data_IF_331342927490
#
_entry.id   IF_331342927490
#
_cell.length_a   1.000
_cell.length_b   1.000
_cell.length_c   1.000
_cell.angle_alpha   90.00
_cell.angle_beta   90.00
_cell.angle_gamma   90.00
#
_symmetry.space_group_name_H-M   'P 1'
#
loop_
_entity.id
_entity.type
_entity.pdbx_description
1 polymer ?
#
# COMPACT_ATOMS: atom_id res chain seq x y z
N UNK A 1 -117.51 -4.26 14.43
CA UNK A 1 -116.96 -5.45 14.20
C UNK A 1 -115.50 -4.95 13.78
N UNK A 2 -114.67 -5.16 14.22
CA UNK A 2 -113.24 -5.04 14.15
C UNK A 2 -112.12 -5.93 13.45
N UNK A 3 -111.96 -6.03 12.72
CA UNK A 3 -110.93 -6.62 11.68
C UNK A 3 -109.75 -6.77 12.41
N UNK A 4 -108.71 -8.00 12.34
CA UNK A 4 -107.73 -8.05 12.82
C UNK A 4 -106.60 -7.67 12.02
N UNK A 5 -106.01 -6.62 12.16
CA UNK A 5 -104.91 -6.33 11.53
C UNK A 5 -103.55 -7.09 11.79
N UNK A 6 -102.70 -7.61 10.37
CA UNK A 6 -101.86 -8.33 10.71
C UNK A 6 -100.34 -8.00 10.39
N UNK A 7 -99.86 -7.91 11.05
CA UNK A 7 -98.76 -7.30 11.35
C UNK A 7 -97.45 -7.40 9.89
N UNK A 8 -96.79 -6.37 9.36
CA UNK A 8 -96.06 -6.84 8.02
C UNK A 8 -94.84 -7.16 8.42
N UNK A 9 -94.35 -7.99 7.70
CA UNK A 9 -92.58 -9.03 7.93
C UNK A 9 -91.64 -7.87 7.71
N UNK A 10 -90.64 -8.36 8.78
CA UNK A 10 -89.30 -7.14 9.36
C UNK A 10 -88.95 -7.30 7.58
N UNK A 11 -88.19 -6.25 7.44
CA UNK A 11 -87.38 -5.98 6.08
C UNK A 11 -86.35 -7.08 5.78
N UNK A 12 -85.94 -7.62 4.74
CA UNK A 12 -85.05 -8.58 4.64
C UNK A 12 -83.81 -8.11 4.80
N UNK A 13 -82.96 -8.41 5.71
CA UNK A 13 -81.34 -7.82 5.79
C UNK A 13 -80.72 -8.48 4.25
N UNK A 14 -79.81 -7.53 4.08
CA UNK A 14 -78.51 -7.90 2.74
C UNK A 14 -77.86 -9.06 3.49
N UNK A 15 -78.08 -9.72 2.91
CA UNK A 15 -77.01 -10.71 2.29
C UNK A 15 -75.51 -10.30 2.41
N UNK A 16 -74.96 -10.39 3.28
CA UNK A 16 -73.21 -10.68 3.61
C UNK A 16 -72.80 -11.13 2.34
N UNK A 17 -71.75 -10.18 1.73
CA UNK A 17 -70.98 -10.58 0.90
C UNK A 17 -70.15 -11.74 1.55
N UNK A 18 -69.23 -12.37 0.03
CA UNK A 18 -68.39 -13.38 0.42
C UNK A 18 -67.33 -12.60 1.16
N UNK A 19 -66.38 -13.14 2.05
CA UNK A 19 -65.22 -12.67 2.55
C UNK A 19 -64.33 -12.53 1.66
N UNK A 20 -63.54 -10.82 1.95
CA UNK A 20 -62.66 -10.47 1.26
C UNK A 20 -61.54 -11.70 0.56
N UNK A 21 -61.36 -12.34 0.10
CA UNK A 21 -59.99 -13.13 -0.59
C UNK A 21 -58.63 -12.93 -0.06
N UNK A 22 -58.52 -13.10 0.91
CA UNK A 22 -57.05 -13.39 1.68
C UNK A 22 -55.80 -13.05 0.48
N UNK A 23 -55.58 -11.87 0.06
CA UNK A 23 -54.82 -11.53 -1.41
C UNK A 23 -53.17 -12.23 -0.99
N UNK A 24 -53.02 -13.16 -0.77
CA UNK A 24 -51.64 -13.66 -0.60
C UNK A 24 -50.94 -13.63 -1.83
N UNK A 25 -50.71 -12.15 -2.74
CA UNK A 25 -50.06 -12.18 -3.63
C UNK A 25 -49.05 -11.66 -3.69
N UNK A 26 -48.98 -10.04 -3.64
CA UNK A 26 -48.00 -9.27 -4.09
C UNK A 26 -46.78 -9.18 -3.07
N UNK A 27 -46.65 -8.97 -1.67
CA UNK A 27 -45.70 -9.29 -0.77
C UNK A 27 -44.99 -9.91 -0.80
N UNK A 28 -45.78 -11.21 -0.75
CA UNK A 28 -44.97 -12.32 -0.50
C UNK A 28 -44.29 -12.62 -1.86
N UNK A 29 -44.78 -12.82 -3.02
CA UNK A 29 -43.49 -12.64 -4.09
C UNK A 29 -42.73 -11.68 -4.08
N UNK A 30 -43.04 -10.55 -3.94
CA UNK A 30 -41.59 -9.43 -3.92
C UNK A 30 -40.85 -10.07 -3.03
N UNK A 31 -41.33 -10.63 -1.86
CA UNK A 31 -40.03 -10.63 -0.58
C UNK A 31 -39.07 -11.75 -1.40
N UNK A 32 -40.07 -13.04 -1.41
CA UNK A 32 -38.92 -13.90 -2.35
C UNK A 32 -38.10 -13.92 -3.67
N UNK A 33 -38.62 -12.95 -4.75
CA UNK A 33 -38.14 -12.55 -5.56
C UNK A 33 -36.79 -11.65 -5.37
N UNK A 34 -37.03 -10.39 -4.39
CA UNK A 34 -35.34 -9.73 -4.10
C UNK A 34 -34.60 -11.06 -2.99
N UNK A 35 -35.07 -12.08 -2.12
CA UNK A 35 -34.37 -13.36 -1.47
C UNK A 35 -33.79 -13.66 -2.91
N UNK A 36 -34.11 -14.22 -3.86
CA UNK A 36 -33.36 -15.15 -5.05
C UNK A 36 -32.46 -14.18 -5.80
N UNK A 37 -32.89 -13.59 -5.74
CA UNK A 37 -32.02 -11.82 -6.74
C UNK A 37 -30.79 -11.64 -5.52
N UNK A 38 -30.88 -11.70 -5.03
CA UNK A 38 -29.74 -11.47 -3.35
C UNK A 38 -28.95 -12.66 -3.52
N UNK A 39 -28.81 -14.34 -3.43
CA UNK A 39 -28.46 -15.02 -3.01
C UNK A 39 -28.02 -15.11 -4.73
N UNK A 40 -28.50 -14.94 -5.79
CA UNK A 40 -28.16 -15.07 -7.12
C UNK A 40 -26.87 -14.03 -6.90
N UNK A 41 -26.74 -12.73 -6.70
CA UNK A 41 -25.70 -12.17 -6.86
C UNK A 41 -25.05 -12.35 -6.20
N UNK A 42 -24.99 -12.84 -4.41
CA UNK A 42 -24.17 -13.52 -3.90
C UNK A 42 -23.27 -14.58 -4.37
N UNK A 43 -23.87 -15.54 -4.79
CA UNK A 43 -23.44 -16.80 -5.69
C UNK A 43 -22.75 -15.92 -6.70
N UNK A 44 -22.84 -15.15 -7.39
CA UNK A 44 -22.34 -14.73 -8.91
C UNK A 44 -20.81 -13.98 -8.16
N UNK A 45 -21.06 -13.09 -7.46
CA UNK A 45 -19.97 -12.40 -6.64
C UNK A 45 -19.11 -13.06 -5.76
N UNK A 46 -19.50 -14.43 -5.10
CA UNK A 46 -18.49 -15.40 -4.83
C UNK A 46 -17.70 -15.98 -5.81
N UNK A 47 -18.33 -16.50 -6.98
CA UNK A 47 -17.86 -16.85 -7.93
C UNK A 47 -16.56 -15.89 -8.88
N UNK A 48 -16.96 -14.27 -9.24
CA UNK A 48 -15.84 -13.47 -9.37
C UNK A 48 -15.04 -13.70 -8.73
N UNK A 49 -15.46 -13.43 -7.43
CA UNK A 49 -14.15 -13.47 -5.99
C UNK A 49 -13.02 -14.18 -6.25
N UNK A 50 -13.68 -15.48 -6.43
CA UNK A 50 -12.62 -16.89 -6.17
C UNK A 50 -11.64 -16.57 -7.33
N UNK A 51 -12.30 -16.27 -8.87
CA UNK A 51 -11.72 -16.12 -10.41
C UNK A 51 -10.64 -15.22 -10.19
N UNK A 52 -11.10 -13.50 -9.40
CA UNK A 52 -10.36 -12.63 -9.44
C UNK A 52 -8.92 -13.03 -8.29
N UNK A 53 -8.94 -13.54 -7.05
CA UNK A 53 -8.44 -13.92 -6.45
C UNK A 53 -7.28 -15.25 -7.14
N UNK A 54 -7.88 -16.18 -7.65
CA UNK A 54 -6.80 -17.31 -8.35
C UNK A 54 -6.02 -16.88 -9.45
N UNK A 55 -6.75 -15.62 -9.97
CA UNK A 55 -5.83 -14.93 -11.13
C UNK A 55 -4.47 -13.84 -10.67
N UNK A 56 -4.93 -13.24 -9.53
CA UNK A 56 -4.26 -12.44 -8.13
C UNK A 56 -2.97 -13.48 -8.03
N UNK A 57 -3.49 -14.74 -6.94
CA UNK A 57 -2.44 -15.61 -6.67
C UNK A 57 -1.51 -16.04 -8.36
N UNK A 58 -1.97 -16.69 -8.91
CA UNK A 58 -1.66 -16.94 -10.31
C UNK A 58 -0.25 -15.68 -11.11
N UNK A 59 -0.94 -14.56 -10.81
CA UNK A 59 0.21 -13.16 -11.28
C UNK A 59 1.30 -13.36 -9.87
N UNK A 60 0.46 -13.33 -8.71
CA UNK A 60 1.75 -13.62 -7.50
C UNK A 60 2.44 -14.35 -7.30
N UNK A 61 2.50 -15.51 -7.91
CA UNK A 61 3.48 -16.48 -7.89
C UNK A 61 4.76 -16.57 -9.27
N UNK A 62 4.09 -15.88 -10.18
CA UNK A 62 4.79 -15.56 -11.36
C UNK A 62 6.67 -14.79 -11.23
N UNK A 63 5.99 -13.75 -9.83
CA UNK A 63 6.70 -12.57 -9.39
C UNK A 63 7.47 -12.84 -7.76
N UNK A 64 6.95 -13.81 -7.69
CA UNK A 64 7.75 -14.59 -6.32
C UNK A 64 8.43 -15.93 -6.33
N UNK A 65 9.18 -16.41 -5.58
CA UNK A 65 9.85 -17.59 -5.52
C UNK A 65 9.65 -18.00 -4.10
N UNK A 66 9.68 -19.53 -4.02
CA UNK A 66 10.11 -19.99 -2.67
C UNK A 66 11.14 -19.82 -1.80
N UNK A 67 12.04 -19.76 -2.37
CA UNK A 67 13.31 -19.19 -1.28
C UNK A 67 13.69 -17.72 -1.54
N UNK A 68 14.30 -16.82 -0.23
CA UNK A 68 15.06 -16.10 -0.64
C UNK A 68 16.07 -15.72 -1.13
N UNK A 69 16.23 -14.45 -1.66
CA UNK A 69 17.38 -14.48 -2.65
C UNK A 69 18.64 -14.07 -1.56
N UNK A 70 19.70 -14.13 -2.04
CA UNK A 70 21.34 -13.67 -0.88
C UNK A 70 21.06 -12.33 -1.13
N UNK A 71 20.85 -11.67 -0.25
CA UNK A 71 20.93 -9.93 -0.52
C UNK A 71 22.46 -9.89 0.08
N UNK A 72 23.01 -8.80 -0.41
CA UNK A 72 24.59 -8.48 0.25
C UNK A 72 24.30 -7.68 1.12
N UNK A 73 25.60 -8.26 2.14
CA UNK A 73 25.47 -7.39 3.46
C UNK A 73 27.24 -6.51 3.31
N UNK A 74 26.77 -5.80 3.53
CA UNK A 74 28.13 -4.59 4.08
C UNK A 74 28.87 -4.96 5.55
N UNK A 75 29.81 -5.46 5.37
CA UNK A 75 30.43 -5.58 6.71
C UNK A 75 31.66 -4.10 6.82
N UNK A 76 30.87 -2.97 7.93
CA UNK A 76 31.69 -2.07 8.31
C UNK A 76 32.33 -2.12 10.06
N UNK A 77 33.27 -2.09 9.95
CA UNK A 77 33.96 -1.79 11.44
C UNK A 77 33.00 -1.06 12.70
N UNK A 78 32.63 -1.53 13.87
CA UNK A 78 32.07 -0.50 15.35
C UNK A 78 32.78 0.45 15.39
N UNK A 79 34.39 0.69 14.49
CA UNK A 79 34.86 1.81 14.55
C UNK A 79 33.66 2.91 13.17
N UNK A 80 33.94 2.85 12.46
CA UNK A 80 34.14 3.28 10.88
C UNK A 80 32.19 3.34 11.59
N UNK A 81 31.38 3.03 11.71
CA UNK A 81 30.21 2.99 11.99
C UNK A 81 29.81 4.23 13.07
N UNK A 82 30.82 4.13 13.93
CA UNK A 82 30.59 4.98 14.89
C UNK A 82 30.90 6.10 14.23
N UNK A 83 32.00 6.35 13.68
CA UNK A 83 32.33 7.93 12.94
C UNK A 83 31.13 8.17 12.07
N UNK A 84 30.51 7.12 11.26
CA UNK A 84 29.37 7.52 10.34
C UNK A 84 27.71 8.05 10.93
N UNK A 85 28.09 7.11 12.42
CA UNK A 85 26.55 7.73 13.53
C UNK A 85 26.66 8.84 13.65
N UNK A 86 28.23 9.62 14.09
CA UNK A 86 28.32 10.48 14.44
C UNK A 86 28.36 11.80 13.55
N UNK A 87 28.20 11.57 12.33
CA UNK A 87 28.42 12.67 11.20
C UNK A 87 27.08 12.24 10.37
N UNK A 88 26.37 11.65 10.39
CA UNK A 88 24.50 11.71 10.32
C UNK A 88 24.01 12.38 11.68
N UNK A 89 24.41 12.35 12.52
CA UNK A 89 23.93 12.85 13.65
C UNK A 89 24.19 14.35 13.89
N UNK A 90 25.75 14.19 13.73
CA UNK A 90 25.93 15.65 13.53
C UNK A 90 25.28 16.69 12.57
N UNK A 91 25.33 16.26 11.58
CA UNK A 91 24.70 16.77 10.46
C UNK A 91 23.12 17.09 10.48
N UNK A 92 22.38 16.46 11.37
CA UNK A 92 21.41 16.58 11.77
C UNK A 92 20.68 17.54 12.95
N UNK A 93 21.40 17.28 13.73
CA UNK A 93 21.47 18.39 15.02
C UNK A 93 21.85 19.96 14.53
N UNK A 94 22.79 19.59 13.29
CA UNK A 94 23.20 21.65 12.48
C UNK A 94 21.80 21.70 12.02
N UNK A 95 20.85 20.62 11.63
CA UNK A 95 19.37 21.12 10.57
C UNK A 95 18.32 21.55 11.43
N UNK A 96 18.61 20.95 12.87
CA UNK A 96 17.66 21.39 13.84
C UNK A 96 17.74 22.84 14.10
N UNK A 97 19.55 23.02 14.62
CA UNK A 97 19.94 24.16 14.78
C UNK A 97 19.84 25.78 14.40
N UNK A 98 19.49 25.22 12.45
CA UNK A 98 19.09 26.12 11.83
C UNK A 98 20.91 26.82 11.25
N UNK A 99 21.86 25.70 11.76
CA UNK A 99 23.03 26.07 11.36
C UNK A 99 23.26 25.32 10.10
N UNK A 100 24.00 26.23 8.99
CA UNK A 100 24.43 25.35 7.59
C UNK A 100 25.45 24.34 7.92
N UNK A 101 25.63 22.79 8.08
CA UNK A 101 26.81 22.66 8.02
C UNK A 101 27.19 21.89 6.50
N UNK A 102 28.28 21.36 6.60
CA UNK A 102 28.90 20.86 5.40
C UNK A 102 27.72 19.80 4.93
N UNK A 103 27.89 19.62 3.31
CA UNK A 103 27.60 18.91 3.31
C UNK A 103 27.48 17.65 3.61
N UNK A 104 26.71 16.18 3.54
CA UNK A 104 26.81 14.90 3.93
C UNK A 104 26.57 14.26 2.82
N UNK A 105 27.91 13.89 2.84
CA UNK A 105 28.34 12.45 1.49
C UNK A 105 27.69 11.15 2.30
N UNK A 106 26.87 10.14 1.80
CA UNK A 106 26.99 9.00 1.92
C UNK A 106 27.14 8.28 0.54
N UNK A 107 28.07 6.82 0.98
CA UNK A 107 28.34 5.94 0.35
C UNK A 107 26.90 4.88 -0.08
N UNK A 108 26.92 4.38 -1.03
CA UNK A 108 25.83 3.17 -0.80
C UNK A 108 26.43 1.99 0.62
N UNK A 109 27.35 1.78 0.60
CA UNK A 109 27.79 1.00 1.58
C UNK A 109 27.28 1.48 3.04
N UNK A 110 27.76 3.17 3.01
CA UNK A 110 27.37 3.74 4.55
C UNK A 110 26.25 3.61 4.69
N UNK A 111 24.74 3.79 3.67
CA UNK A 111 23.62 3.56 3.56
C UNK A 111 22.92 2.59 3.97
N UNK A 112 23.74 1.34 3.62
CA UNK A 112 23.06 0.03 3.79
C UNK A 112 23.58 -0.48 5.39
N UNK A 113 24.72 -0.02 5.98
CA UNK A 113 25.69 0.23 7.24
C UNK A 113 24.40 0.85 8.16
N UNK A 114 23.50 1.95 7.78
CA UNK A 114 22.79 2.36 8.45
C UNK A 114 21.64 1.62 8.36
N UNK A 115 21.00 1.24 7.65
CA UNK A 115 20.07 0.27 7.99
C UNK A 115 20.01 -1.08 8.18
N UNK A 116 21.38 -1.71 8.59
CA UNK A 116 21.73 -2.90 9.09
C UNK A 116 22.01 -2.43 10.23
N UNK A 117 21.90 -1.59 10.96
CA UNK A 117 22.41 -0.83 12.47
C UNK A 117 21.34 -0.26 13.14
N UNK A 118 20.47 0.81 12.28
CA UNK A 118 20.20 1.59 12.93
C UNK A 118 18.39 1.02 13.29
N UNK A 119 17.97 0.80 14.58
CA UNK A 119 17.00 0.12 15.69
C UNK A 119 15.39 0.46 14.56
N UNK A 120 15.68 1.81 14.29
CA UNK A 120 14.31 1.81 13.41
C UNK A 120 14.07 1.15 11.61
N UNK A 121 15.37 0.47 11.35
CA UNK A 121 15.34 -0.22 10.14
C UNK A 121 15.88 -1.72 10.24
N UNK A 122 15.31 -2.26 11.58
CA UNK A 122 15.78 -3.35 11.71
C UNK A 122 15.05 -3.88 11.30
N UNK A 123 13.59 -4.17 11.52
CA UNK A 123 12.68 -5.12 9.56
C UNK A 123 13.55 -5.29 8.42
N UNK A 124 14.59 -4.35 8.17
CA UNK A 124 14.91 -4.58 6.83
C UNK A 124 16.14 -5.08 6.91
N UNK A 125 16.70 -5.13 8.47
CA UNK A 125 18.09 -6.11 7.96
C UNK A 125 18.31 -7.10 7.22
N UNK A 126 18.97 -7.41 6.27
CA UNK A 126 19.26 -8.57 5.22
C UNK A 126 18.18 -8.55 4.20
N UNK A 127 17.47 -7.95 4.27
CA UNK A 127 16.47 -7.90 3.30
C UNK A 127 16.55 -6.81 2.27
N UNK A 128 17.18 -5.84 2.35
CA UNK A 128 17.41 -4.88 1.71
C UNK A 128 18.90 -4.37 1.49
N UNK A 129 19.09 -4.45 0.04
CA UNK A 129 20.66 -3.88 -0.37
C UNK A 129 20.50 -2.77 -1.73
N UNK A 130 21.35 -1.30 -0.80
CA UNK A 130 21.36 -0.48 -2.18
C UNK A 130 22.70 -0.18 -2.48
N UNK A 131 22.77 0.01 -4.17
CA UNK A 131 24.09 0.49 -4.70
C UNK A 131 23.91 1.67 -5.44
N UNK A 132 24.44 2.36 -5.41
CA UNK A 132 24.56 3.48 -6.09
C UNK A 132 25.82 3.54 -7.20
N UNK A 133 24.43 3.79 -8.65
CA UNK A 133 25.56 3.42 -9.82
C UNK A 133 25.71 4.81 -10.90
N UNK A 134 26.14 5.48 -10.92
CA UNK A 134 25.83 6.92 -11.60
C UNK A 134 24.86 8.16 -10.73
N UNK A 135 23.68 8.38 -11.15
CA UNK A 135 22.85 8.98 -10.92
C UNK A 135 21.48 8.74 -10.13
N UNK A 136 21.91 6.90 -9.97
CA UNK A 136 20.76 6.35 -10.02
C UNK A 136 21.07 4.88 -8.60
N UNK A 137 19.55 5.36 -7.69
CA UNK A 137 20.12 4.31 -6.32
C UNK A 137 19.20 2.80 -6.76
N UNK A 138 20.37 1.85 -6.95
CA UNK A 138 19.66 0.90 -7.58
C UNK A 138 19.56 -0.05 -5.80
N UNK A 139 18.11 -0.62 -5.94
CA UNK A 139 17.71 -1.24 -4.82
C UNK A 139 17.75 -2.90 -5.04
N UNK A 140 17.88 -3.90 -4.22
CA UNK A 140 17.94 -5.24 -4.26
C UNK A 140 17.00 -5.71 -2.96
N UNK A 141 15.81 -6.62 -3.19
CA UNK A 141 14.98 -6.71 -2.02
C UNK A 141 14.88 -8.28 -1.92
N UNK A 142 14.57 -9.15 -0.72
CA UNK A 142 13.81 -10.25 -0.42
C UNK A 142 13.15 -10.09 0.89
N UNK A 143 11.87 -10.41 0.12
CA UNK A 143 11.23 -9.72 0.94
C UNK A 143 10.00 -10.91 1.54
N UNK A 144 10.36 -11.43 2.69
CA UNK A 144 9.04 -12.71 2.77
C UNK A 144 7.48 -12.07 2.65
N UNK A 145 6.59 -12.79 1.85
CA UNK A 145 5.39 -12.10 1.70
C UNK A 145 4.13 -13.00 2.19
N UNK A 146 4.56 -13.41 3.86
CA UNK A 146 3.78 -14.18 4.31
C UNK A 146 2.59 -13.52 4.83
N UNK A 147 2.57 -12.39 5.21
CA UNK A 147 1.53 -11.31 5.18
C UNK A 147 0.82 -11.30 4.43
N UNK A 148 1.21 -11.36 3.52
CA UNK A 148 -0.19 -11.31 2.41
C UNK A 148 -1.08 -12.98 2.33
N UNK A 149 -0.19 -14.00 2.42
CA UNK A 149 -0.58 -15.39 3.22
C UNK A 149 -2.19 -15.62 3.53
N UNK A 150 -1.98 -14.53 4.93
CA UNK A 150 -3.10 -14.29 5.93
C UNK A 150 -4.27 -14.23 5.45
N UNK A 151 -4.12 -13.69 4.45
CA UNK A 151 -5.77 -13.52 4.23
C UNK A 151 -6.58 -14.34 3.37
N UNK A 152 -7.85 -14.52 3.13
CA UNK A 152 -8.50 -15.83 2.68
C UNK A 152 -8.07 -15.83 1.15
N UNK A 153 -8.16 -17.07 0.85
CA UNK A 153 -7.52 -17.30 -0.52
C UNK A 153 -5.95 -16.96 -1.15
N UNK A 154 -5.34 -16.49 -0.15
CA UNK A 154 -4.12 -15.66 -0.38
C UNK A 154 -2.91 -17.14 0.27
N UNK A 155 -3.64 -18.39 0.94
CA UNK A 155 -2.60 -19.25 1.47
C UNK A 155 -1.49 -19.89 0.75
N UNK A 156 -1.72 -20.41 -0.73
CA UNK A 156 -0.48 -20.41 -1.50
C UNK A 156 0.49 -19.72 -1.82
N UNK A 157 0.35 -18.43 -1.35
CA UNK A 157 1.72 -17.44 -1.25
C UNK A 157 2.67 -17.74 0.22
N UNK A 158 1.99 -18.41 1.07
CA UNK A 158 2.91 -18.88 2.17
C UNK A 158 3.93 -19.17 2.02
N UNK A 159 5.51 -18.66 2.80
CA UNK A 159 6.36 -19.39 2.92
C UNK A 159 7.54 -18.48 1.33
N UNK A 160 6.47 -17.66 0.44
CA UNK A 160 7.40 -16.86 -0.55
C UNK A 160 8.01 -15.83 -0.36
N UNK A 161 8.61 -15.35 -1.48
CA UNK A 161 9.76 -14.22 -1.32
C UNK A 161 9.47 -13.26 -2.41
N UNK A 162 9.34 -12.24 -2.16
CA UNK A 162 9.28 -11.39 -3.35
C UNK A 162 10.95 -11.05 -3.65
N UNK A 163 11.65 -11.41 -4.12
CA UNK A 163 12.76 -11.45 -4.74
C UNK A 163 12.99 -10.00 -6.21
N UNK A 164 13.79 -9.32 -5.96
CA UNK A 164 13.53 -8.23 -7.21
C UNK A 164 14.69 -7.21 -6.91
N UNK A 165 14.87 -6.57 -7.78
CA UNK A 165 15.24 -5.31 -7.90
C UNK A 165 14.94 -4.33 -8.12
N UNK A 166 14.92 -3.16 -8.22
CA UNK A 166 14.67 -1.36 -8.56
C UNK A 166 15.66 -0.68 -9.24
N UNK A 167 15.64 0.39 -9.59
CA UNK A 167 16.12 1.61 -9.53
C UNK A 167 15.57 2.48 -9.68
N UNK A 168 15.47 3.74 -9.26
CA UNK A 168 15.25 4.70 -8.56
C UNK A 168 16.05 5.85 -8.79
N UNK A 169 15.53 6.95 -9.14
CA UNK A 169 16.38 8.83 -8.95
C UNK A 169 15.42 9.31 -7.93
N UNK A 170 16.44 10.21 -7.31
CA UNK A 170 15.57 10.83 -6.11
C UNK A 170 16.38 12.35 -6.64
N UNK A 171 15.62 13.18 -6.12
CA UNK A 171 15.51 14.89 -6.28
C UNK A 171 15.31 15.62 -5.42
N UNK A 172 15.14 16.79 -5.31
CA UNK A 172 14.75 17.68 -4.13
C UNK A 172 14.37 19.15 -5.29
N UNK A 173 12.95 19.08 -5.32
CA UNK A 173 12.48 20.40 -6.09
C UNK A 173 11.49 20.87 -5.16
N UNK A 174 11.57 22.12 -5.13
CA UNK A 174 11.12 22.86 -4.24
C UNK A 174 10.46 22.62 -2.96
N UNK A 175 11.39 22.52 -2.16
CA UNK A 175 11.42 21.57 -0.80
C UNK A 175 11.25 20.41 -0.88
N UNK A 176 10.45 19.53 -1.63
CA UNK A 176 9.49 18.76 -1.31
C UNK A 176 10.58 17.15 -2.16
N UNK A 177 10.54 16.08 -1.92
CA UNK A 177 11.95 15.09 -2.04
C UNK A 177 10.24 14.08 -3.00
N UNK A 178 11.54 14.15 -4.33
CA UNK A 178 11.04 13.08 -5.06
C UNK A 178 11.76 11.80 -5.56
N UNK A 179 11.04 11.15 -5.28
CA UNK A 179 11.57 9.23 -5.83
C UNK A 179 10.62 8.90 -6.61
N UNK A 180 11.28 8.46 -7.67
CA UNK A 180 10.75 7.90 -9.04
C UNK A 180 11.42 6.81 -9.20
N UNK A 181 10.89 5.80 -9.64
CA UNK A 181 10.98 4.55 -10.14
C UNK A 181 11.41 5.00 -11.41
N UNK A 182 12.86 4.03 -11.95
CA UNK A 182 13.33 3.83 -13.27
C UNK A 182 13.16 2.51 -13.80
N UNK A 183 13.27 1.23 -13.61
CA UNK A 183 13.17 0.14 -13.73
C UNK A 183 12.93 -0.76 -12.17
N UNK A 184 12.04 -1.83 -12.33
CA UNK A 184 11.71 -2.82 -11.20
C UNK A 184 11.68 -4.59 -12.28
N UNK A 185 12.48 -5.16 -11.62
CA UNK A 185 11.91 -6.47 -11.87
C UNK A 185 11.93 -7.16 -10.23
N UNK A 186 11.25 -8.45 -10.63
CA UNK A 186 10.83 -9.65 -9.62
C UNK A 186 10.67 -10.67 -10.04
N UNK A 187 11.55 -11.77 -9.78
CA UNK A 187 11.88 -13.33 -10.10
C UNK A 187 12.44 -12.93 -11.42
N UNK A 188 13.32 -11.74 -11.66
CA UNK A 188 13.82 -11.91 -13.43
C UNK A 188 13.09 -11.01 -14.12
N UNK A 189 12.26 -10.74 -13.98
CA UNK A 189 10.84 -10.45 -14.79
C UNK A 189 10.31 -8.85 -14.73
N UNK A 190 10.42 -8.43 -15.49
CA UNK A 190 9.68 -6.91 -15.43
C UNK A 190 8.02 -6.71 -15.54
N UNK A 191 7.36 -6.17 -15.11
CA UNK A 191 5.92 -5.91 -14.71
C UNK A 191 5.70 -5.57 -15.91
N UNK A 192 4.15 -5.79 -16.29
CA UNK A 192 3.75 -5.28 -17.61
C UNK A 192 3.38 -4.03 -18.05
N UNK A 193 3.53 -3.38 -19.05
CA UNK A 193 4.38 -1.77 -19.38
C UNK A 193 3.24 -1.09 -18.55
N UNK A 194 2.19 -1.59 -18.59
CA UNK A 194 1.00 -0.51 -17.93
C UNK A 194 1.36 -0.80 -16.37
N UNK A 195 1.47 -1.31 -15.81
CA UNK A 195 2.05 -1.70 -14.31
C UNK A 195 3.16 -0.55 -14.32
N UNK A 196 4.20 -1.03 -15.35
CA UNK A 196 5.24 0.09 -14.92
C UNK A 196 5.03 1.34 -15.53
N UNK A 197 3.96 2.05 -16.17
CA UNK A 197 4.11 3.16 -16.46
C UNK A 197 2.99 3.92 -14.82
N UNK A 198 2.01 3.11 -14.28
CA UNK A 198 1.63 3.52 -13.24
C UNK A 198 2.86 3.27 -11.80
N UNK A 199 3.40 2.61 -12.03
CA UNK A 199 4.57 3.11 -10.81
C UNK A 199 5.48 3.82 -11.23
N UNK A 200 5.79 4.22 -12.38
CA UNK A 200 6.86 5.32 -12.57
C UNK A 200 6.21 6.73 -12.53
N UNK A 201 4.68 6.94 -12.32
CA UNK A 201 4.10 8.09 -11.81
C UNK A 201 4.06 8.60 -10.64
N UNK A 202 4.28 7.24 -10.02
CA UNK A 202 4.12 7.58 -8.61
C UNK A 202 5.81 8.25 -7.93
N UNK A 203 5.22 9.01 -7.09
CA UNK A 203 6.46 9.54 -5.93
C UNK A 203 6.47 8.72 -5.02
N UNK A 204 7.35 7.72 -4.64
CA UNK A 204 7.82 7.13 -3.52
C UNK A 204 7.72 7.31 -2.19
N UNK A 205 8.21 8.86 -2.21
CA UNK A 205 8.54 10.09 -0.94
C UNK A 205 7.56 10.60 -0.36
N UNK A 206 6.57 10.44 -1.32
CA UNK A 206 5.06 11.40 -0.91
C UNK A 206 4.69 10.94 0.49
N UNK A 207 4.53 9.54 1.03
CA UNK A 207 4.58 9.49 2.48
C UNK A 207 5.68 9.85 3.91
N UNK A 208 6.68 10.13 3.07
CA UNK A 208 7.82 10.64 3.40
C UNK A 208 7.08 12.30 3.93
N UNK A 209 6.56 13.15 3.31
CA UNK A 209 6.26 14.74 2.71
C UNK A 209 4.94 14.87 3.35
N UNK A 210 4.00 13.42 4.02
CA UNK A 210 2.99 13.98 4.32
C UNK A 210 3.55 13.58 6.28
N UNK A 211 4.53 12.89 6.53
CA UNK A 211 4.91 13.26 8.11
C UNK A 211 5.47 14.59 8.65
N UNK A 212 5.00 15.60 9.62
CA UNK A 212 5.10 16.71 9.36
C UNK A 212 6.72 16.84 10.27
N UNK A 213 7.27 15.80 10.76
CA UNK A 213 8.62 16.56 11.02
C UNK A 213 9.37 15.66 9.91
N UNK A 214 9.38 14.23 9.15
CA UNK A 214 9.93 14.53 8.23
C UNK A 214 9.95 15.83 6.99
N UNK A 215 8.79 16.49 6.92
CA UNK A 215 8.28 17.62 5.93
C UNK A 215 9.53 18.88 6.37
N UNK A 216 9.46 18.84 7.37
CA UNK A 216 10.25 19.84 8.07
C UNK A 216 11.59 19.81 8.31
N UNK A 217 12.42 18.48 8.03
CA UNK A 217 13.31 18.12 7.92
C UNK A 217 13.89 18.48 6.48
N UNK A 218 12.89 17.97 5.34
CA UNK A 218 13.07 17.88 4.06
C UNK A 218 13.27 19.55 4.18
N UNK A 219 12.26 20.06 4.31
CA UNK A 219 12.05 21.87 3.94
C UNK A 219 13.23 22.43 4.55
N UNK A 220 14.29 22.12 5.19
CA UNK A 220 15.57 22.63 5.50
C UNK A 220 16.32 22.28 4.72
N UNK A 221 16.13 21.56 3.90
CA UNK A 221 17.51 21.12 2.48
C UNK A 221 17.39 21.84 1.85
N UNK A 222 18.62 22.38 1.28
CA UNK A 222 18.74 22.92 -0.13
C UNK A 222 18.90 22.00 -1.65
N UNK A 223 19.39 20.88 -1.33
CA UNK A 223 19.33 19.86 -2.19
C UNK A 223 19.72 18.09 -1.91
N UNK A 224 19.02 17.01 -2.55
CA UNK A 224 19.34 16.00 -2.85
C UNK A 224 20.18 15.37 -3.65
N UNK A 225 21.04 15.27 -4.23
CA UNK A 225 22.06 14.90 -5.57
C UNK A 225 22.80 13.37 -5.37
N UNK A 226 22.60 12.58 -6.01
CA UNK A 226 22.56 11.36 -6.12
C UNK A 226 23.86 11.83 -7.68
N UNK A 227 25.31 10.91 -7.27
CA UNK A 227 26.36 10.99 -8.36
C UNK A 227 27.59 10.76 -7.79
N UNK A 228 28.77 10.28 -8.96
CA UNK A 228 29.67 9.42 -8.30
C UNK A 228 29.50 8.43 -7.13
N UNK A 229 28.65 7.34 -7.05
CA UNK A 229 28.60 6.37 -6.53
C UNK A 229 28.24 7.05 -4.93
N UNK A 230 27.56 8.40 -4.34
CA UNK A 230 27.07 8.77 -3.58
C UNK A 230 25.96 9.50 -3.36
N UNK A 231 24.99 9.73 -2.32
CA UNK A 231 24.27 10.80 -2.05
C UNK A 231 24.66 11.72 -1.51
N UNK A 232 24.64 13.03 -1.84
CA UNK A 232 24.97 14.15 -1.28
C UNK A 232 23.94 15.13 -0.98
N UNK A 233 23.86 15.49 0.26
CA UNK A 233 22.73 16.22 1.04
C UNK A 233 23.01 18.00 1.36
N UNK A 234 22.65 18.99 1.59
CA UNK A 234 22.89 19.76 1.10
C UNK A 234 21.95 20.52 2.02
N UNK A 235 22.35 21.28 3.33
CA UNK A 235 21.34 22.15 4.21
C UNK A 235 21.16 23.47 3.31
N UNK A 236 19.98 24.08 3.57
CA UNK A 236 19.77 25.23 2.78
C UNK A 236 20.17 26.15 3.84
N UNK A 237 21.05 27.32 3.61
CA UNK A 237 21.66 28.46 4.27
C UNK A 237 20.48 29.48 4.83
N UNK A 238 20.20 29.18 5.91
CA UNK A 238 19.31 30.57 6.29
C UNK A 238 20.00 31.91 6.53
N UNK A 239 20.33 32.82 5.77
CA UNK A 239 20.88 33.98 5.78
C UNK A 239 20.34 35.05 7.04
N UNK A 240 21.05 35.00 7.94
CA UNK A 240 20.12 35.68 9.09
C UNK A 240 19.69 37.30 8.44
N UNK A 241 18.50 37.85 9.00
CA UNK A 241 18.01 38.92 8.49
C UNK A 241 18.68 40.10 9.03
#
# INVERSE_FOLDING_TARGET
MSDPTTPAPPPAQPAAGPPPAKGRGCFFYGCITTIVILVVMGIVAFFVARYAINKFVGFAEQYTEAKPMTVPQVQMSSTEYQELDKRVSAFADALRAQNAPAPLVLTGDEINALIANNPAWKGWKGKVFLAIEGDRIKGRVSIPIDELARFPGLSRLKGRYLNGSAAFKASLADGALFVTLQSVEANGQAPPPTIMAQLQSVNFAQNASNDPKTAETIGKLESIEVKDGAVIIKARVVSPK
#
